data_IF_762026315614
#
_entry.id   IF_762026315614
#
_cell.length_a   1.000
_cell.length_b   1.000
_cell.length_c   1.000
_cell.angle_alpha   90.00
_cell.angle_beta   90.00
_cell.angle_gamma   90.00
#
_symmetry.space_group_name_H-M   'P 1'
#
loop_
_entity.id
_entity.type
_entity.pdbx_description
1 polymer ?
#
# COMPACT_ATOMS: atom_id res chain seq x y z
N UNK A 1 -57.09 29.45 -7.49
CA UNK A 1 -55.83 29.76 -7.02
C UNK A 1 -54.77 29.53 -6.15
N UNK A 2 -55.24 28.85 -5.11
CA UNK A 2 -54.57 28.78 -3.83
C UNK A 2 -53.78 27.29 -3.32
N UNK A 3 -54.04 26.20 -4.29
CA UNK A 3 -54.24 25.20 -4.38
C UNK A 3 -52.62 24.85 -4.65
N UNK A 4 -52.30 25.72 -6.64
CA UNK A 4 -51.23 25.33 -6.63
C UNK A 4 -49.88 26.12 -6.32
N UNK A 5 -50.30 27.25 -5.69
CA UNK A 5 -49.10 28.02 -5.07
C UNK A 5 -48.34 27.04 -3.83
N UNK A 6 -49.36 26.47 -2.97
CA UNK A 6 -48.83 25.88 -1.72
C UNK A 6 -47.74 24.64 -2.74
N UNK A 7 -48.54 23.91 -3.78
CA UNK A 7 -47.71 22.74 -4.49
C UNK A 7 -46.12 23.39 -4.75
N UNK A 8 -46.45 24.36 -5.21
CA UNK A 8 -45.01 25.09 -6.04
C UNK A 8 -44.11 25.80 -4.45
N UNK A 9 -44.74 25.78 -3.19
CA UNK A 9 -43.67 26.49 -1.98
C UNK A 9 -43.04 25.06 -1.64
N UNK A 10 -43.78 23.78 -1.92
CA UNK A 10 -43.20 22.70 -0.78
C UNK A 10 -42.29 21.97 -1.94
N UNK A 11 -42.45 22.04 -3.48
CA UNK A 11 -41.31 21.68 -4.33
C UNK A 11 -39.71 22.71 -4.00
N UNK A 12 -39.92 24.12 -3.91
CA UNK A 12 -38.88 24.72 -4.04
C UNK A 12 -38.23 25.12 -2.48
N UNK A 13 -39.40 24.30 -1.16
CA UNK A 13 -38.75 24.33 -0.09
C UNK A 13 -38.28 22.89 0.52
N UNK A 14 -38.00 21.97 -0.69
CA UNK A 14 -37.17 21.08 -0.03
C UNK A 14 -35.29 21.65 0.60
N UNK A 15 -35.03 21.63 1.44
CA UNK A 15 -33.82 21.91 1.43
C UNK A 15 -32.98 20.59 1.16
N UNK A 16 -32.26 21.40 -0.34
CA UNK A 16 -31.10 20.39 -0.71
C UNK A 16 -30.09 19.86 0.21
N UNK A 17 -30.29 18.81 0.81
CA UNK A 17 -29.55 17.86 1.87
C UNK A 17 -27.81 18.20 1.17
N UNK A 18 -27.46 19.55 2.15
CA UNK A 18 -26.44 19.59 1.32
C UNK A 18 -25.41 18.37 1.21
N UNK A 19 -25.42 17.78 -0.07
CA UNK A 19 -24.58 16.75 -0.69
C UNK A 19 -23.22 16.70 0.10
N UNK A 20 -22.87 15.67 0.94
CA UNK A 20 -21.96 15.89 1.84
C UNK A 20 -20.67 16.20 1.48
N UNK A 21 -19.58 17.08 1.83
CA UNK A 21 -18.44 17.84 1.02
C UNK A 21 -17.25 16.49 0.90
N UNK A 22 -17.25 15.79 1.66
CA UNK A 22 -16.83 14.20 1.59
C UNK A 22 -16.89 13.55 0.96
N UNK A 23 -16.79 13.54 -0.61
CA UNK A 23 -17.18 12.82 -1.18
C UNK A 23 -15.82 12.29 -1.51
N UNK A 24 -15.22 10.80 -1.43
CA UNK A 24 -14.12 10.41 -1.64
C UNK A 24 -13.75 9.57 -2.66
N UNK A 25 -12.74 10.23 -3.38
CA UNK A 25 -12.56 9.14 -4.89
C UNK A 25 -11.00 8.84 -4.86
N UNK A 26 -10.99 7.58 -5.21
CA UNK A 26 -10.02 6.88 -5.12
C UNK A 26 -9.13 6.53 -6.74
N UNK A 27 -8.15 6.94 -6.72
CA UNK A 27 -7.33 6.87 -8.32
C UNK A 27 -6.06 6.34 -8.04
N UNK A 28 -5.72 5.65 -9.12
CA UNK A 28 -4.40 4.49 -9.44
C UNK A 28 -3.60 5.79 -10.61
N UNK A 29 -2.83 5.82 -10.35
CA UNK A 29 -2.06 6.28 -11.86
C UNK A 29 -0.47 5.43 -11.47
N UNK A 30 0.48 4.93 -12.76
CA UNK A 30 1.17 4.14 -13.14
C UNK A 30 2.54 5.52 -13.59
N UNK A 31 3.29 5.65 -12.34
CA UNK A 31 4.39 6.92 -12.95
C UNK A 31 5.77 6.13 -12.51
N UNK A 32 7.03 6.76 -13.52
CA UNK A 32 8.39 6.47 -12.97
C UNK A 32 8.67 6.54 -11.56
N UNK A 33 9.12 6.05 -10.97
CA UNK A 33 9.39 5.46 -9.25
C UNK A 33 10.12 7.11 -9.09
N UNK A 34 9.99 7.64 -7.76
CA UNK A 34 10.85 9.12 -7.68
C UNK A 34 12.32 8.96 -7.07
N UNK A 35 13.06 9.84 -7.18
CA UNK A 35 14.35 9.34 -6.81
C UNK A 35 14.27 8.74 -5.11
N UNK A 36 13.74 9.43 -4.70
CA UNK A 36 13.78 8.66 -3.09
C UNK A 36 13.06 7.60 -2.95
N UNK A 37 12.14 7.27 -3.58
CA UNK A 37 11.16 5.79 -3.62
C UNK A 37 12.35 5.01 -4.12
N UNK A 38 13.32 5.29 -4.92
CA UNK A 38 13.95 3.98 -5.99
C UNK A 38 15.10 4.06 -5.03
N UNK A 39 16.01 5.13 -4.52
CA UNK A 39 16.51 4.97 -3.64
C UNK A 39 16.61 4.09 -2.16
N UNK A 40 15.35 4.03 -1.44
CA UNK A 40 14.55 3.22 -0.75
C UNK A 40 14.72 1.91 -1.02
N UNK A 41 14.45 1.48 -2.10
CA UNK A 41 14.07 0.21 -2.79
C UNK A 41 15.41 -0.28 -3.29
N UNK A 42 16.23 0.19 -3.50
CA UNK A 42 18.17 -0.06 -3.81
C UNK A 42 18.41 -0.24 -2.43
N UNK A 43 17.94 0.53 -1.29
CA UNK A 43 18.91 0.01 -0.14
C UNK A 43 18.20 -1.15 0.46
N UNK A 44 16.87 -0.83 0.41
CA UNK A 44 16.19 -2.24 0.89
C UNK A 44 16.90 -3.29 0.11
N UNK A 45 16.91 -3.49 -0.73
CA UNK A 45 17.48 -4.93 -2.10
C UNK A 45 19.50 -5.23 -1.72
N UNK A 46 19.83 -4.07 -1.50
CA UNK A 46 20.83 -4.42 -0.67
C UNK A 46 21.14 -5.28 0.31
N UNK A 47 20.11 -5.27 1.08
CA UNK A 47 20.08 -6.24 2.58
C UNK A 47 19.14 -7.40 2.18
N UNK A 48 18.18 -7.12 1.70
CA UNK A 48 17.35 -8.24 1.31
C UNK A 48 16.61 -8.19 -0.01
N UNK A 49 17.79 -9.19 -0.87
CA UNK A 49 17.70 -8.80 -2.14
C UNK A 49 16.35 -9.84 -2.55
N UNK A 50 15.88 -10.57 -2.01
CA UNK A 50 14.45 -11.17 -2.08
C UNK A 50 13.28 -10.02 -2.57
N UNK A 51 13.33 -8.60 -1.91
CA UNK A 51 12.73 -7.45 -2.72
C UNK A 51 13.30 -6.85 -3.30
N UNK A 52 12.67 -7.09 -4.95
CA UNK A 52 13.69 -6.67 -6.15
C UNK A 52 13.38 -5.27 -6.05
N UNK A 53 14.03 -4.82 -7.13
CA UNK A 53 14.56 -3.60 -7.72
C UNK A 53 13.33 -3.51 -8.65
N UNK A 54 12.22 -2.18 -8.37
CA UNK A 54 11.30 -1.46 -9.43
C UNK A 54 11.80 -0.57 -9.82
N UNK A 55 11.71 0.41 -11.33
CA UNK A 55 11.58 1.56 -12.13
C UNK A 55 10.55 2.37 -11.80
N UNK A 56 9.24 1.36 -11.48
CA UNK A 56 7.73 1.87 -12.02
C UNK A 56 6.91 1.70 -10.53
N UNK A 57 6.25 2.48 -10.34
CA UNK A 57 5.02 2.68 -9.43
C UNK A 57 3.70 2.94 -9.80
N UNK A 58 3.11 2.12 -9.50
CA UNK A 58 1.20 2.29 -9.18
C UNK A 58 1.23 3.57 -7.87
N UNK A 59 0.64 4.75 -7.59
CA UNK A 59 0.43 5.38 -6.93
C UNK A 59 -0.79 5.51 -6.56
N UNK A 60 -1.74 5.54 -5.58
CA UNK A 60 -3.29 5.27 -4.98
C UNK A 60 -3.03 7.00 -3.95
N UNK A 61 -3.89 7.35 -4.82
CA UNK A 61 -4.34 8.79 -4.21
C UNK A 61 -5.76 8.37 -3.49
N UNK A 62 -6.01 9.17 -2.57
CA UNK A 62 -7.34 9.55 -2.16
C UNK A 62 -8.03 10.71 -2.46
N UNK A 63 -8.90 11.61 -3.21
CA UNK A 63 -9.03 12.69 -3.49
C UNK A 63 -10.33 13.11 -3.13
N UNK A 64 -10.48 13.94 -2.76
CA UNK A 64 -11.45 14.81 -1.81
C UNK A 64 -12.12 16.44 -2.56
N UNK A 65 -12.14 16.58 -3.42
CA UNK A 65 -11.80 17.72 -5.17
C UNK A 65 -11.38 18.78 -4.32
N UNK A 66 -10.62 19.00 -2.83
CA UNK A 66 -9.56 19.80 -2.54
C UNK A 66 -8.47 19.59 -2.08
N UNK A 67 -7.91 18.17 -1.72
CA UNK A 67 -7.09 17.68 -1.24
C UNK A 67 -6.74 16.41 -2.34
N UNK A 68 -5.70 16.11 -2.63
CA UNK A 68 -4.92 14.61 -3.37
C UNK A 68 -3.87 14.13 -2.45
N UNK A 69 -4.61 13.46 -1.92
CA UNK A 69 -3.28 12.65 -0.69
C UNK A 69 -3.35 11.08 -1.48
N UNK A 70 -1.86 11.28 -1.43
CA UNK A 70 -0.52 9.46 -1.80
C UNK A 70 -1.24 8.91 -0.56
N UNK A 71 -1.53 7.44 -0.84
CA UNK A 71 -1.77 6.90 0.31
C UNK A 71 -0.97 5.62 -0.13
N UNK A 72 -0.77 4.93 -1.02
CA UNK A 72 0.59 4.44 -1.11
C UNK A 72 1.14 4.39 -2.82
N UNK A 73 2.60 3.63 -2.70
CA UNK A 73 2.68 3.28 -3.87
C UNK A 73 3.11 1.45 -4.53
N UNK A 74 2.47 0.94 -5.14
CA UNK A 74 2.70 -0.42 -4.85
C UNK A 74 4.07 -0.49 -6.40
N UNK A 75 4.89 -1.58 -5.82
CA UNK A 75 6.08 -1.59 -7.04
C UNK A 75 5.04 -2.18 -8.17
N UNK A 76 5.76 -1.82 -9.69
CA UNK A 76 5.17 -2.64 -10.50
C UNK A 76 6.29 -3.60 -11.28
N UNK A 77 6.31 -4.52 -11.73
CA UNK A 77 7.36 -6.03 -12.09
C UNK A 77 6.68 -6.48 -12.72
N UNK A 78 7.35 -7.17 -14.30
CA UNK A 78 6.94 -7.52 -15.47
C UNK A 78 7.35 -8.78 -15.54
N UNK A 79 8.28 -9.25 -14.16
CA UNK A 79 8.94 -10.61 -14.39
C UNK A 79 8.39 -11.03 -12.93
N UNK A 80 7.94 -11.15 -12.53
CA UNK A 80 7.31 -12.38 -10.86
C UNK A 80 6.95 -13.84 -11.22
N UNK A 81 7.36 -14.59 -12.57
CA UNK A 81 7.26 -15.88 -12.79
C UNK A 81 7.35 -16.74 -12.11
N UNK A 82 8.57 -16.67 -10.89
CA UNK A 82 8.76 -17.85 -9.43
C UNK A 82 7.50 -17.52 -8.86
N UNK A 83 6.46 -16.29 -8.78
CA UNK A 83 5.69 -16.08 -7.75
C UNK A 83 4.04 -16.21 -8.45
N UNK A 84 3.12 -17.07 -7.58
CA UNK A 84 1.69 -16.73 -7.63
C UNK A 84 1.11 -15.37 -7.66
N UNK A 85 1.96 -14.68 -6.56
CA UNK A 85 1.12 -13.18 -5.95
C UNK A 85 2.59 -12.59 -5.37
N UNK A 86 3.34 -11.48 -5.99
CA UNK A 86 4.40 -10.54 -5.94
C UNK A 86 4.00 -9.28 -5.80
N UNK A 87 3.97 -8.80 -4.72
CA UNK A 87 3.42 -7.47 -4.50
C UNK A 87 4.45 -6.62 -3.54
N UNK A 88 4.59 -5.57 -3.57
CA UNK A 88 5.91 -4.79 -2.77
C UNK A 88 5.18 -3.33 -2.65
N UNK A 89 4.60 -3.04 -1.18
CA UNK A 89 3.86 -1.65 -1.66
C UNK A 89 5.33 -0.75 -0.36
N UNK A 90 5.52 0.29 -1.17
CA UNK A 90 5.91 1.60 -0.17
C UNK A 90 4.92 2.33 0.64
N UNK A 91 5.10 2.08 1.62
CA UNK A 91 3.77 2.82 2.68
C UNK A 91 4.41 4.22 3.16
N UNK A 92 5.83 4.19 3.20
CA UNK A 92 6.51 6.15 3.22
C UNK A 92 7.77 5.99 2.90
N UNK A 93 8.58 6.84 2.83
CA UNK A 93 10.04 7.08 2.48
C UNK A 93 10.58 6.20 3.11
N UNK A 94 10.25 6.06 4.02
CA UNK A 94 11.08 4.77 5.40
C UNK A 94 10.97 3.32 5.14
N UNK A 95 9.51 3.28 4.71
CA UNK A 95 8.57 2.03 5.15
C UNK A 95 8.13 1.36 3.69
N UNK A 96 8.28 0.32 3.61
CA UNK A 96 7.94 -1.21 2.38
C UNK A 96 7.37 -2.02 2.92
N UNK A 97 6.11 -2.45 2.92
CA UNK A 97 5.52 -3.54 2.86
C UNK A 97 5.65 -4.86 1.47
N UNK A 98 5.75 -5.85 1.95
CA UNK A 98 5.85 -6.61 1.03
C UNK A 98 5.02 -8.25 0.88
N UNK A 99 4.57 -8.66 0.15
CA UNK A 99 3.88 -10.09 0.13
C UNK A 99 3.93 -10.90 -0.71
N UNK A 100 4.52 -12.10 -0.80
CA UNK A 100 4.55 -13.18 -1.47
C UNK A 100 4.22 -14.49 -1.51
N UNK A 101 3.55 -15.04 -2.51
CA UNK A 101 2.87 -16.36 -2.59
C UNK A 101 3.67 -17.16 -3.48
N UNK A 102 4.27 -18.08 -2.93
CA UNK A 102 4.88 -19.26 -3.79
C UNK A 102 3.99 -20.10 -4.56
N UNK A 103 4.15 -20.74 -5.50
CA UNK A 103 3.50 -22.21 -6.20
C UNK A 103 3.46 -22.83 -5.11
N UNK A 104 3.94 -23.75 -4.06
CA UNK A 104 3.84 -23.90 -2.97
C UNK A 104 2.82 -23.82 -1.67
N UNK A 105 2.26 -22.74 -2.08
CA UNK A 105 1.16 -21.79 -1.10
C UNK A 105 1.74 -21.44 0.13
N UNK A 106 2.93 -20.82 0.21
CA UNK A 106 4.01 -20.62 0.96
C UNK A 106 3.91 -18.94 0.91
N UNK A 107 3.10 -18.45 1.78
CA UNK A 107 2.89 -16.87 2.10
C UNK A 107 3.82 -16.32 3.01
N UNK A 108 4.50 -15.55 2.55
CA UNK A 108 5.63 -14.73 2.95
C UNK A 108 5.09 -13.47 2.86
N UNK A 109 4.88 -12.55 4.23
CA UNK A 109 4.50 -11.48 4.10
C UNK A 109 5.50 -10.60 5.34
N UNK A 110 5.08 -9.24 5.67
CA UNK A 110 5.87 -8.45 6.43
C UNK A 110 6.45 -6.77 6.20
N UNK A 111 7.18 -6.44 6.65
CA UNK A 111 7.89 -4.96 6.27
C UNK A 111 9.00 -4.71 6.54
N UNK A 112 9.59 -3.54 5.94
CA UNK A 112 11.49 -3.34 6.39
C UNK A 112 10.68 -2.15 6.38
N UNK A 113 11.74 -1.64 7.36
CA UNK A 113 11.39 0.00 7.95
C UNK A 113 12.93 0.74 8.08
N UNK A 114 13.39 1.54 8.03
CA UNK A 114 14.77 2.24 8.44
C UNK A 114 14.32 2.98 9.60
N UNK A 115 14.93 2.46 10.35
CA UNK A 115 14.74 3.35 12.05
C UNK A 115 15.95 3.63 12.41
N UNK A 116 16.58 4.93 12.73
CA UNK A 116 17.67 5.22 13.51
C UNK A 116 19.47 4.71 12.90
N UNK A 117 19.01 5.28 11.28
CA UNK A 117 20.59 4.39 10.50
C UNK A 117 19.88 2.96 10.29
N UNK A 118 19.35 2.13 11.03
CA UNK A 118 19.28 1.08 10.82
C UNK A 118 18.23 -0.14 9.90
N UNK A 119 17.63 -0.79 9.24
CA UNK A 119 16.93 -1.10 8.58
C UNK A 119 16.37 -2.53 9.41
N UNK A 120 15.10 -2.45 9.58
CA UNK A 120 14.29 -3.30 10.19
C UNK A 120 13.65 -4.16 9.69
N UNK A 121 13.58 -5.63 9.50
CA UNK A 121 12.94 -6.21 8.97
C UNK A 121 11.48 -7.37 9.72
N UNK A 122 10.61 -7.42 9.69
CA UNK A 122 9.46 -8.04 9.72
C UNK A 122 9.36 -9.28 8.86
N UNK A 123 8.86 -10.36 8.98
CA UNK A 123 9.31 -11.63 8.42
C UNK A 123 7.64 -12.32 8.82
N UNK A 124 6.21 -12.73 8.48
CA UNK A 124 6.15 -13.37 8.89
C UNK A 124 5.63 -14.55 7.32
N UNK A 125 5.96 -16.25 7.48
CA UNK A 125 5.96 -17.09 6.79
C UNK A 125 4.15 -18.16 7.59
N UNK A 126 3.62 -18.34 6.38
CA UNK A 126 2.44 -19.24 6.79
C UNK A 126 3.00 -20.49 5.78
N UNK A 127 3.37 -21.65 5.97
CA UNK A 127 3.41 -22.72 5.24
C UNK A 127 2.43 -24.01 5.67
N UNK A 128 1.60 -24.67 5.19
CA UNK A 128 0.49 -25.84 5.84
C UNK A 128 0.25 -25.25 6.88
N UNK A 129 -0.34 -24.55 7.67
CA UNK A 129 -0.60 -24.67 8.81
C UNK A 129 0.27 -24.08 9.98
N UNK A 130 1.82 -24.19 9.66
CA UNK A 130 2.72 -23.36 10.51
C UNK A 130 3.04 -22.34 10.30
N UNK A 131 3.14 -21.43 11.30
CA UNK A 131 3.87 -20.51 11.25
C UNK A 131 4.69 -19.78 11.80
N UNK A 132 5.29 -19.22 11.22
CA UNK A 132 6.73 -18.83 11.42
C UNK A 132 7.17 -17.21 11.49
N UNK A 133 7.50 -16.59 12.27
CA UNK A 133 7.69 -14.79 12.45
C UNK A 133 8.83 -14.85 12.45
N UNK A 134 9.70 -13.81 12.13
CA UNK A 134 11.01 -13.75 12.17
C UNK A 134 11.60 -12.04 12.46
N UNK A 135 12.61 -11.46 13.09
CA UNK A 135 12.72 -9.99 12.99
C UNK A 135 14.25 -10.15 12.52
N UNK A 136 14.68 -9.13 11.82
CA UNK A 136 16.09 -8.76 11.39
C UNK A 136 16.41 -7.33 11.60
N UNK A 137 17.74 -7.21 11.97
CA UNK A 137 17.87 -5.95 11.84
C UNK A 137 19.29 -6.15 10.93
N UNK A 138 18.97 -5.35 10.12
CA UNK A 138 20.59 -5.13 9.16
C UNK A 138 21.12 -6.81 8.72
N UNK A 139 19.85 -7.44 7.97
CA UNK A 139 20.07 -8.61 7.34
C UNK A 139 20.35 -9.41 8.13
N UNK A 140 20.51 -9.13 9.82
CA UNK A 140 20.93 -10.52 10.36
C UNK A 140 19.46 -10.80 11.62
N UNK A 141 19.66 -11.35 11.69
CA UNK A 141 18.07 -12.24 12.02
C UNK A 141 18.15 -12.36 13.87
N UNK A 142 17.61 -11.71 14.70
CA UNK A 142 17.36 -11.50 16.10
C UNK A 142 16.59 -11.88 16.98
N UNK A 143 15.50 -12.56 16.03
CA UNK A 143 14.60 -13.25 16.90
C UNK A 143 14.05 -14.13 15.99
N UNK A 144 12.89 -14.94 15.93
CA UNK A 144 12.33 -15.88 15.94
C UNK A 144 11.54 -16.83 16.42
N UNK A 145 10.20 -16.53 16.36
CA UNK A 145 9.24 -17.37 17.02
C UNK A 145 7.70 -18.21 15.85
N UNK A 146 8.11 -19.57 16.47
CA UNK A 146 6.93 -20.38 15.90
C UNK A 146 5.60 -20.67 16.19
N UNK A 147 4.37 -20.96 15.69
CA UNK A 147 3.43 -21.49 16.13
C UNK A 147 3.26 -22.98 15.81
#
# INVERSE_FOLDING_TARGET
>A
MKKITLLLFVLLSLPVFAQDSDMKVYLEKTDTASLEQYELIKKVNLIYPDIMISKQVKNKFKNNFKTNELLSSDLVYENTSKFKLYNVTILDNRCLSYTFLTPDDVLTFGEVRTFDGNTVRTLYRLAKGKSLMQYFINGKLINEVKG
#
